data_IF_959593941621
#
_entry.id   IF_959593941621
#
_cell.length_a   1.000
_cell.length_b   1.000
_cell.length_c   1.000
_cell.angle_alpha   90.00
_cell.angle_beta   90.00
_cell.angle_gamma   90.00
#
_symmetry.space_group_name_H-M   'P 1'
#
loop_
_entity.id
_entity.type
_entity.pdbx_description
1 polymer ?
#
# COMPACT_ATOMS: atom_id res chain seq x y z
N UNK A 1 11.48 12.93 17.22
CA UNK A 1 10.61 11.74 16.64
C UNK A 1 9.97 12.93 15.73
N UNK A 2 10.21 12.44 14.14
CA UNK A 2 9.75 13.11 13.08
C UNK A 2 8.51 12.84 12.57
N UNK A 3 7.37 13.46 13.40
CA UNK A 3 6.01 13.80 13.25
C UNK A 3 5.81 13.24 12.08
N UNK A 4 4.68 12.77 11.41
CA UNK A 4 3.62 12.69 10.18
C UNK A 4 4.78 11.45 9.42
N UNK A 5 4.87 10.68 9.83
CA UNK A 5 5.42 9.44 9.54
C UNK A 5 4.36 8.00 9.45
N UNK A 6 3.87 7.90 7.92
CA UNK A 6 2.54 7.23 7.42
C UNK A 6 2.86 5.56 7.76
N UNK A 7 4.02 5.31 7.96
CA UNK A 7 4.17 4.25 8.20
C UNK A 7 4.41 3.05 9.47
N UNK A 8 3.38 3.99 10.75
CA UNK A 8 3.25 3.75 11.52
C UNK A 8 1.79 3.88 11.92
N UNK A 9 1.03 4.62 10.87
CA UNK A 9 -0.64 4.88 10.56
C UNK A 9 -1.03 3.08 10.93
N UNK A 10 -2.48 3.11 11.73
CA UNK A 10 -2.89 1.51 12.12
C UNK A 10 -1.90 0.94 12.98
N UNK A 11 -0.65 0.72 13.08
CA UNK A 11 0.34 0.40 14.17
C UNK A 11 -0.03 1.25 15.49
N UNK A 12 -0.71 1.98 15.67
CA UNK A 12 -0.60 3.04 17.23
C UNK A 12 -1.56 4.32 16.48
N UNK A 13 -2.31 4.69 17.84
CA UNK A 13 -3.22 5.99 17.55
C UNK A 13 -2.57 7.14 18.93
N UNK A 14 -2.35 8.34 18.57
CA UNK A 14 -2.21 9.86 19.21
C UNK A 14 -2.86 10.24 20.00
N UNK A 15 -3.13 9.90 21.03
CA UNK A 15 -4.15 10.52 21.64
C UNK A 15 -3.67 11.74 22.41
N UNK A 16 -4.66 13.19 22.46
CA UNK A 16 -4.18 14.14 22.97
C UNK A 16 -5.53 14.92 23.60
N UNK A 17 -4.78 14.52 25.37
CA UNK A 17 -5.84 15.15 26.17
C UNK A 17 -6.49 16.34 26.35
N UNK A 18 -5.45 17.04 26.18
CA UNK A 18 -6.10 18.50 26.04
C UNK A 18 -7.05 19.07 25.12
N UNK A 19 -7.20 18.54 23.84
CA UNK A 19 -8.05 18.31 22.95
C UNK A 19 -9.20 16.97 22.82
N UNK A 20 -8.87 16.19 23.79
CA UNK A 20 -10.11 15.22 23.49
C UNK A 20 -10.14 14.62 22.26
N UNK A 21 -8.95 14.35 21.37
CA UNK A 21 -9.05 13.64 20.00
C UNK A 21 -7.73 12.94 19.71
N UNK A 22 -8.32 11.85 18.83
CA UNK A 22 -6.95 11.17 18.70
C UNK A 22 -6.65 11.26 17.33
N UNK A 23 -5.93 10.89 16.91
CA UNK A 23 -5.04 11.17 15.54
C UNK A 23 -3.97 9.82 14.72
N UNK A 24 -3.73 9.51 13.51
CA UNK A 24 -3.14 9.06 12.81
C UNK A 24 -1.68 9.68 13.33
N UNK A 25 -0.46 8.99 13.08
CA UNK A 25 1.00 8.71 13.58
C UNK A 25 1.33 9.98 12.07
N UNK A 26 0.92 10.04 10.72
CA UNK A 26 0.46 10.71 9.60
C UNK A 26 0.35 12.14 9.76
N UNK A 27 -0.59 12.24 11.15
CA UNK A 27 -1.48 13.21 10.62
C UNK A 27 -0.81 14.79 10.79
N UNK A 28 -1.24 15.66 9.72
CA UNK A 28 -0.62 16.89 9.44
C UNK A 28 -1.08 18.16 10.62
N UNK A 29 -1.85 17.67 11.53
CA UNK A 29 -2.04 18.52 12.86
C UNK A 29 -0.55 19.11 13.42
N UNK A 30 -1.29 20.12 14.12
CA UNK A 30 0.10 21.21 14.66
C UNK A 30 0.37 20.04 15.96
N UNK A 31 1.88 19.74 16.56
CA UNK A 31 1.89 18.60 17.45
C UNK A 31 2.01 19.25 18.88
N UNK A 32 1.17 18.19 19.20
CA UNK A 32 0.61 18.99 20.76
C UNK A 32 2.00 18.43 21.89
N UNK A 33 2.01 19.34 22.30
CA UNK A 33 2.80 19.06 24.13
C UNK A 33 3.14 18.13 24.30
N UNK A 34 4.16 17.26 23.94
CA UNK A 34 4.34 15.71 25.13
C UNK A 34 3.31 15.38 26.05
N UNK A 35 3.61 16.38 27.44
CA UNK A 35 2.82 16.30 28.39
C UNK A 35 1.08 15.95 28.45
N UNK A 36 0.93 16.37 27.45
CA UNK A 36 -0.57 15.68 26.98
C UNK A 36 -0.80 14.65 25.53
N UNK A 37 -0.04 13.82 25.65
CA UNK A 37 0.00 13.03 24.63
C UNK A 37 0.19 11.37 25.00
N UNK A 38 -0.66 10.65 24.97
CA UNK A 38 -0.52 9.30 25.26
C UNK A 38 -0.70 8.88 23.90
N UNK A 39 -0.02 7.40 23.66
CA UNK A 39 -0.39 6.36 22.84
C UNK A 39 -0.59 5.32 23.28
N UNK A 40 -2.01 4.75 22.42
CA UNK A 40 -2.78 3.90 22.22
C UNK A 40 -3.15 2.59 21.10
N UNK A 41 -3.05 1.45 21.18
CA UNK A 41 -2.47 0.22 20.38
C UNK A 41 -3.16 0.32 19.67
N UNK A 42 -4.97 0.57 19.82
CA UNK A 42 -5.87 0.41 19.23
C UNK A 42 -6.93 1.85 19.19
N UNK A 43 -7.95 1.69 18.50
CA UNK A 43 -8.76 2.82 18.27
C UNK A 43 -10.07 2.57 19.04
N UNK A 44 -10.09 1.14 19.82
CA UNK A 44 -11.26 1.22 20.74
C UNK A 44 -10.69 1.93 21.98
N UNK A 45 -9.61 1.74 22.29
CA UNK A 45 -8.98 1.89 23.25
C UNK A 45 -9.03 3.80 23.45
N UNK A 46 -8.50 4.37 22.52
CA UNK A 46 -8.70 5.75 22.65
C UNK A 46 -9.85 6.33 22.68
N UNK A 47 -10.79 5.44 22.29
CA UNK A 47 -12.60 5.73 22.72
C UNK A 47 -12.76 5.66 24.02
N UNK A 48 -12.45 4.64 24.30
CA UNK A 48 -12.70 3.78 26.01
C UNK A 48 -12.24 5.30 26.54
N UNK A 49 -11.22 5.79 26.21
CA UNK A 49 -9.92 7.00 27.13
C UNK A 49 -11.33 8.32 27.07
N UNK A 50 -12.00 8.12 26.29
CA UNK A 50 -13.06 9.53 26.02
C UNK A 50 -12.60 10.36 24.58
N UNK A 51 -11.62 10.24 24.09
CA UNK A 51 -11.55 10.89 22.66
C UNK A 51 -12.09 10.57 21.74
N UNK A 52 -12.34 11.56 20.82
CA UNK A 52 -12.80 11.21 19.27
C UNK A 52 -11.70 11.79 17.95
N UNK A 53 -12.04 10.67 17.12
CA UNK A 53 -11.04 10.84 15.83
C UNK A 53 -11.40 12.13 15.70
N UNK A 54 -10.01 12.66 14.80
CA UNK A 54 -9.52 13.66 13.94
C UNK A 54 -10.08 13.85 12.82
N UNK A 55 -10.84 14.83 12.37
CA UNK A 55 -11.33 15.15 11.07
C UNK A 55 -10.44 15.22 10.10
N UNK A 56 -9.42 15.87 10.73
CA UNK A 56 -8.59 16.41 9.32
C UNK A 56 -7.64 14.74 8.78
N UNK A 57 -7.26 13.75 9.89
CA UNK A 57 -6.34 12.73 9.56
C UNK A 57 -7.53 11.43 9.10
N UNK A 58 -8.82 12.05 9.47
CA UNK A 58 -10.04 10.67 9.88
C UNK A 58 -9.73 9.14 10.55
N UNK A 59 -9.14 9.70 11.42
CA UNK A 59 -8.83 8.41 12.02
C UNK A 59 -9.71 7.91 12.68
N UNK A 60 -10.93 8.24 13.05
CA UNK A 60 -11.95 7.38 13.20
C UNK A 60 -12.35 6.51 12.21
N UNK A 61 -12.42 6.78 11.06
CA UNK A 61 -12.82 5.74 9.98
C UNK A 61 -11.28 4.95 9.15
N UNK A 62 -10.07 5.15 9.52
CA UNK A 62 -9.02 4.44 9.40
C UNK A 62 -9.14 3.49 10.22
N UNK A 63 -8.79 2.30 9.98
CA UNK A 63 -8.73 1.44 8.26
C UNK A 63 -9.73 0.90 8.09
N UNK A 64 -10.81 0.77 8.80
CA UNK A 64 -11.92 0.13 8.93
C UNK A 64 -12.89 0.09 7.66
N UNK A 65 -12.67 0.82 6.79
CA UNK A 65 -13.60 0.68 5.70
C UNK A 65 -12.42 1.34 4.21
N UNK A 66 -12.41 -0.15 3.74
CA UNK A 66 -12.09 0.55 2.13
C UNK A 66 -12.65 1.66 1.35
N UNK A 67 -12.08 2.95 1.13
CA UNK A 67 -12.38 4.27 -0.25
C UNK A 67 -12.80 3.49 -0.92
N UNK A 68 -13.86 4.03 -1.99
CA UNK A 68 -14.68 3.51 -3.31
C UNK A 68 -13.25 3.31 -3.56
N UNK A 69 -12.69 4.63 -4.15
CA UNK A 69 -11.74 4.89 -5.18
C UNK A 69 -10.31 3.59 -4.71
N UNK A 70 -10.22 3.17 -3.82
CA UNK A 70 -9.25 1.93 -3.53
C UNK A 70 -9.81 0.76 -4.20
N UNK A 71 -11.11 0.39 -3.80
CA UNK A 71 -11.46 -0.48 -4.65
C UNK A 71 -11.61 -0.05 -6.10
N UNK A 72 -11.53 0.84 -6.66
CA UNK A 72 -11.45 1.28 -8.22
C UNK A 72 -9.83 0.78 -8.56
N UNK A 73 -9.04 1.35 -8.05
CA UNK A 73 -7.54 1.15 -7.75
C UNK A 73 -6.90 -0.49 -7.95
N UNK A 74 -7.97 -1.05 -6.64
CA UNK A 74 -7.10 -2.48 -6.72
C UNK A 74 -8.35 -3.30 -7.98
N UNK A 75 -9.17 -3.01 -8.29
CA UNK A 75 -9.88 -3.60 -9.68
C UNK A 75 -8.94 -3.88 -11.12
N UNK A 76 -8.78 -2.31 -10.93
CA UNK A 76 -7.94 -1.65 -12.10
C UNK A 76 -6.53 -2.61 -12.15
N UNK A 77 -5.59 -2.52 -10.95
CA UNK A 77 -4.64 -3.20 -10.80
C UNK A 77 -4.82 -4.93 -11.47
N UNK A 78 -5.82 -5.24 -11.38
CA UNK A 78 -6.10 -6.98 -11.67
C UNK A 78 -6.16 -7.01 -13.26
N UNK A 79 -7.21 -6.10 -13.42
CA UNK A 79 -7.30 -5.67 -14.88
C UNK A 79 -6.36 -5.34 -15.83
N UNK A 80 -5.45 -4.55 -16.14
CA UNK A 80 -3.68 -4.20 -15.99
C UNK A 80 -2.78 -4.90 -15.49
N UNK A 81 -2.43 -6.21 -15.89
CA UNK A 81 -1.73 -7.25 -15.39
C UNK A 81 -0.61 -6.94 -16.34
N UNK A 82 -0.68 -6.51 -17.17
CA UNK A 82 0.36 -6.38 -18.52
C UNK A 82 1.03 -5.25 -18.28
N UNK A 83 0.91 -4.26 -17.88
CA UNK A 83 0.45 -2.21 -18.08
C UNK A 83 1.77 -2.27 -16.94
N UNK A 84 2.49 -1.07 -16.91
CA UNK A 84 3.41 -0.47 -15.51
C UNK A 84 2.41 0.36 -15.25
N UNK A 85 1.95 0.60 -14.01
CA UNK A 85 1.72 1.67 -12.99
C UNK A 85 2.11 2.52 -13.04
N UNK A 86 2.09 4.06 -12.58
CA UNK A 86 2.94 4.92 -11.95
C UNK A 86 1.96 5.68 -11.01
N UNK A 87 2.88 6.79 -10.21
CA UNK A 87 1.68 7.20 -10.00
C UNK A 87 1.48 8.41 -9.67
N UNK A 88 1.93 9.23 -11.01
CA UNK A 88 1.05 9.78 -11.62
C UNK A 88 -0.47 9.30 -12.26
N UNK A 89 -0.57 8.00 -12.82
CA UNK A 89 -1.46 7.45 -13.07
C UNK A 89 -2.61 7.58 -11.69
N UNK A 90 -2.01 6.93 -10.72
CA UNK A 90 -2.93 6.95 -9.41
C UNK A 90 -3.83 7.96 -9.30
N UNK A 91 -3.01 9.49 -8.85
CA UNK A 91 -3.28 10.22 -8.57
C UNK A 91 -4.40 10.84 -9.47
N UNK A 92 -4.54 10.75 -10.92
CA UNK A 92 -5.15 11.14 -11.75
C UNK A 92 -6.59 10.24 -12.16
N UNK A 93 -6.32 8.27 -11.71
CA UNK A 93 -7.52 8.03 -11.23
C UNK A 93 -8.30 8.19 -10.29
N UNK A 94 -7.75 8.31 -8.57
CA UNK A 94 -8.48 8.64 -7.52
C UNK A 94 -8.46 10.27 -7.37
N UNK A 95 -8.22 10.89 -7.99
CA UNK A 95 -7.92 12.41 -7.66
C UNK A 95 -7.52 12.85 -6.30
N UNK A 96 -6.56 11.42 -5.30
CA UNK A 96 -6.09 11.55 -4.34
C UNK A 96 -4.58 11.89 -3.98
N UNK A 97 -4.15 12.76 -3.01
CA UNK A 97 -2.53 12.53 -3.49
C UNK A 97 -1.81 11.01 -2.94
N UNK A 98 -0.85 11.69 -3.84
CA UNK A 98 0.07 9.93 -3.14
C UNK A 98 0.47 9.60 -1.81
N UNK A 99 0.57 10.53 -1.18
CA UNK A 99 0.63 10.52 0.60
C UNK A 99 -0.57 9.55 1.17
N UNK A 100 -1.55 10.09 0.89
CA UNK A 100 -2.81 9.32 1.03
C UNK A 100 -2.68 8.16 0.50
N UNK A 101 -2.59 7.81 -0.87
CA UNK A 101 -3.09 6.42 -1.43
C UNK A 101 -2.12 5.59 -0.89
N UNK A 102 -0.38 6.00 -0.57
CA UNK A 102 0.68 5.16 -0.29
C UNK A 102 0.22 4.62 1.54
N UNK A 103 -0.59 5.52 1.90
CA UNK A 103 -0.95 5.12 3.46
C UNK A 103 -2.02 4.24 3.80
N UNK A 104 -3.27 3.94 2.36
CA UNK A 104 -4.02 3.11 2.79
C UNK A 104 -3.68 2.19 2.17
N UNK A 105 -2.36 1.96 1.26
CA UNK A 105 -2.28 0.53 1.09
C UNK A 105 -1.42 0.05 1.77
N UNK A 106 -0.39 0.95 2.86
CA UNK A 106 0.52 0.10 3.58
C UNK A 106 -0.62 -0.54 4.77
N UNK A 107 -1.46 0.76 5.45
CA UNK A 107 -2.97 0.27 6.33
C UNK A 107 -3.20 -1.36 5.68
N UNK A 108 -3.75 -1.30 4.76
CA UNK A 108 -4.71 -2.50 4.33
C UNK A 108 -3.87 -3.56 3.49
N UNK A 109 -2.99 -3.40 2.79
CA UNK A 109 -2.14 -4.30 2.20
C UNK A 109 -1.11 -4.93 2.48
N UNK A 110 -0.15 -3.65 3.50
CA UNK A 110 0.88 -4.00 3.86
C UNK A 110 2.32 -3.70 3.52
N UNK A 111 2.00 -2.61 2.02
CA UNK A 111 3.12 -1.99 1.22
C UNK A 111 2.45 -1.45 0.48
N UNK A 112 3.54 -0.90 -0.36
CA UNK A 112 3.08 0.67 -1.71
C UNK A 112 2.43 0.47 -2.97
N UNK A 113 1.43 1.09 -3.71
CA UNK A 113 0.99 0.55 -4.49
C UNK A 113 1.69 -0.03 -5.66
N UNK A 114 2.87 0.65 -5.79
CA UNK A 114 3.83 0.01 -6.66
C UNK A 114 4.29 -0.86 -6.61
N UNK A 115 4.45 -1.45 -5.29
CA UNK A 115 5.23 -2.86 -5.30
C UNK A 115 4.17 -3.77 -5.07
N UNK A 116 3.13 -3.67 -4.98
CA UNK A 116 1.49 -4.41 -4.76
C UNK A 116 1.04 -4.88 -6.19
N UNK A 117 1.61 -4.07 -7.29
CA UNK A 117 1.41 -3.98 -8.78
C UNK A 117 2.49 -4.67 -9.68
N UNK A 118 3.35 -4.18 -8.90
CA UNK A 118 4.42 -5.17 -9.40
C UNK A 118 4.34 -6.78 -9.11
N UNK A 119 4.05 -7.21 -7.92
CA UNK A 119 3.74 -8.29 -7.47
C UNK A 119 2.50 -9.02 -8.21
N UNK A 120 1.11 -8.09 -8.93
CA UNK A 120 0.21 -8.69 -9.35
C UNK A 120 0.79 -9.51 -10.87
N UNK A 121 1.56 -8.30 -11.51
CA UNK A 121 1.99 -8.25 -12.32
C UNK A 121 3.34 -10.02 -12.80
N UNK A 122 3.78 -10.21 -11.59
CA UNK A 122 4.81 -11.19 -11.58
C UNK A 122 4.02 -12.41 -11.21
N UNK A 123 3.03 -12.54 -10.62
CA UNK A 123 1.87 -13.64 -10.64
C UNK A 123 1.43 -14.15 -11.60
N UNK A 124 1.03 -12.55 -12.28
CA UNK A 124 0.65 -13.04 -13.65
C UNK A 124 1.72 -13.55 -14.71
N UNK A 125 2.80 -13.21 -14.59
CA UNK A 125 4.08 -13.92 -15.39
C UNK A 125 4.46 -15.03 -14.83
N UNK A 126 4.30 -15.60 -13.82
CA UNK A 126 4.56 -17.09 -13.38
C UNK A 126 3.20 -17.93 -13.85
N UNK A 127 2.15 -17.60 -14.03
CA UNK A 127 0.86 -17.75 -14.41
C UNK A 127 1.61 -18.22 -16.16
N UNK A 128 1.91 -17.52 -16.91
CA UNK A 128 2.40 -17.63 -18.36
C UNK A 128 3.21 -18.25 -18.35
N UNK A 129 4.18 -18.40 -16.99
CA UNK A 129 5.44 -19.00 -17.44
C UNK A 129 5.33 -20.73 -17.39
N UNK A 130 3.75 -21.20 -16.36
CA UNK A 130 3.71 -22.35 -16.08
C UNK A 130 2.76 -22.50 -17.07
N UNK A 131 2.14 -21.93 -17.87
CA UNK A 131 1.50 -22.53 -19.12
C UNK A 131 2.06 -22.58 -20.62
N UNK A 132 3.48 -22.61 -20.50
CA UNK A 132 4.50 -23.00 -21.38
C UNK A 132 4.75 -21.94 -22.66
N UNK A 133 4.61 -20.17 -22.06
CA UNK A 133 5.17 -19.31 -22.65
C UNK A 133 6.55 -18.77 -22.38
N UNK A 134 7.28 -18.33 -23.28
CA UNK A 134 8.97 -18.55 -23.73
C UNK A 134 9.31 -17.32 -22.46
N UNK A 135 10.43 -16.94 -21.60
CA UNK A 135 10.81 -16.32 -20.95
C UNK A 135 10.76 -14.66 -21.68
N UNK A 136 11.23 -14.80 -22.56
CA UNK A 136 11.55 -12.87 -23.21
C UNK A 136 9.95 -12.71 -23.25
N UNK A 137 8.83 -13.75 -24.08
CA UNK A 137 7.55 -12.66 -24.27
C UNK A 137 7.18 -12.49 -23.22
N UNK A 138 7.29 -13.36 -22.38
CA UNK A 138 6.45 -13.22 -20.80
C UNK A 138 6.94 -11.60 -20.37
N UNK A 139 8.27 -11.91 -20.33
CA UNK A 139 8.89 -10.57 -19.72
C UNK A 139 8.27 -9.27 -20.03
N UNK A 140 8.33 -9.41 -21.45
CA UNK A 140 7.39 -8.12 -22.17
C UNK A 140 6.00 -7.82 -21.95
N UNK A 141 4.98 -8.81 -21.92
CA UNK A 141 3.90 -9.07 -21.71
C UNK A 141 3.47 -8.51 -20.48
N UNK A 142 4.38 -8.53 -19.29
CA UNK A 142 4.17 -8.15 -18.12
C UNK A 142 4.62 -6.65 -17.80
N UNK A 143 4.64 -6.42 -19.41
CA UNK A 143 5.59 -4.83 -19.35
C UNK A 143 6.76 -4.30 -18.41
N UNK A 144 7.79 -5.47 -18.38
CA UNK A 144 9.31 -4.75 -18.58
C UNK A 144 10.20 -5.05 -19.62
N UNK A 145 10.89 -3.28 -19.44
CA UNK A 145 11.55 -3.29 -21.07
C UNK A 145 12.96 -4.18 -21.10
N UNK A 146 13.32 -4.99 -20.14
CA UNK A 146 14.39 -5.51 -20.57
C UNK A 146 14.29 -7.15 -19.57
N UNK A 147 14.99 -8.35 -20.32
CA UNK A 147 14.80 -9.67 -19.72
C UNK A 147 15.60 -9.90 -18.44
N UNK A 148 16.91 -8.81 -18.17
CA UNK A 148 17.55 -8.67 -16.64
C UNK A 148 16.75 -8.21 -15.81
N UNK A 149 16.10 -7.71 -15.94
CA UNK A 149 15.26 -6.25 -15.06
C UNK A 149 14.10 -7.08 -14.64
N UNK A 150 13.48 -8.21 -15.49
CA UNK A 150 12.41 -9.20 -14.86
C UNK A 150 12.49 -10.48 -14.22
N UNK A 151 14.00 -11.06 -14.92
CA UNK A 151 14.58 -11.76 -13.38
C UNK A 151 15.28 -11.35 -12.79
N UNK A 152 15.90 -10.08 -11.84
CA UNK A 152 15.79 -9.94 -11.06
C UNK A 152 14.58 -9.45 -9.87
N UNK A 153 13.41 -8.87 -10.69
CA UNK A 153 12.25 -8.50 -10.11
C UNK A 153 11.62 -10.32 -9.89
N UNK A 154 11.52 -11.12 -10.62
CA UNK A 154 10.75 -12.44 -10.43
C UNK A 154 11.81 -12.88 -9.36
N UNK A 155 13.27 -13.33 -8.95
CA UNK A 155 14.00 -13.75 -8.19
C UNK A 155 14.04 -13.22 -7.02
N UNK A 156 13.43 -11.21 -6.55
CA UNK A 156 13.35 -10.96 -5.32
C UNK A 156 11.91 -11.35 -4.69
N UNK A 157 11.07 -11.63 -5.78
CA UNK A 157 9.98 -11.91 -5.38
C UNK A 157 9.29 -13.78 -4.99
N UNK A 158 10.13 -14.63 -5.70
CA UNK A 158 9.90 -16.46 -5.91
C UNK A 158 11.14 -16.67 -5.05
N UNK A 159 12.33 -15.96 -4.38
CA UNK A 159 13.95 -16.33 -4.17
C UNK A 159 14.55 -17.37 -5.22
N UNK A 160 14.15 -17.50 -6.77
CA UNK A 160 14.31 -18.22 -7.29
C UNK A 160 14.46 -17.63 -8.78
N UNK A 161 14.85 -17.84 -9.74
CA UNK A 161 14.78 -17.19 -11.49
C UNK A 161 13.73 -17.66 -12.10
N UNK A 162 13.43 -17.34 -13.00
CA UNK A 162 12.29 -18.05 -13.83
C UNK A 162 12.20 -19.20 -14.48
N UNK A 163 13.30 -19.82 -14.81
CA UNK A 163 13.72 -20.45 -15.56
C UNK A 163 13.34 -21.98 -14.56
N UNK A 164 13.20 -21.47 -13.67
CA UNK A 164 12.89 -22.88 -12.43
C UNK A 164 11.84 -22.92 -12.35
N UNK A 165 10.70 -22.16 -12.99
CA UNK A 165 9.43 -22.36 -12.79
C UNK A 165 8.61 -22.81 -14.30
N UNK A 166 9.45 -23.17 -15.48
CA UNK A 166 8.95 -23.65 -16.54
C UNK A 166 8.47 -24.96 -16.11
N UNK A 167 7.38 -25.69 -16.61
CA UNK A 167 6.86 -26.89 -16.78
C UNK A 167 7.86 -27.52 -17.92
N UNK A 168 8.84 -28.42 -17.36
CA UNK A 168 9.17 -29.10 -18.93
C UNK A 168 8.10 -30.44 -19.29
N UNK A 169 7.41 -29.95 -20.44
CA UNK A 169 6.92 -30.67 -21.16
C UNK A 169 7.30 -31.97 -21.52
#
# INVERSE_FOLDING_TARGET
MSSNDSSYDGKFYVGVHSTGIYCLPSCKAKLPLLKNVVFYSTREEAIAAGLRGCRRCRSEKFPDTLPEWLHDVLAYMREHRSERLTEEKLIRMTRVDISTIRRYFRAHLGTTPLKFHRKIRLQYARELLASGHDFLSTAFECGYESASGFREAFAQLYGAPPGRFYVES
#
